data_IF_788590835216
#
_entry.id   IF_788590835216
#
_cell.length_a   1.000
_cell.length_b   1.000
_cell.length_c   1.000
_cell.angle_alpha   90.00
_cell.angle_beta   90.00
_cell.angle_gamma   90.00
#
_symmetry.space_group_name_H-M   'P 1'
#
loop_
_entity.id
_entity.type
_entity.pdbx_description
1 polymer ?
#
# COMPACT_ATOMS: atom_id res chain seq x y z
N UNK A 1 13.42 -14.43 3.94
CA UNK A 1 13.07 -13.38 3.80
C UNK A 1 12.74 -13.10 5.20
N UNK A 2 12.64 -12.01 5.38
CA UNK A 2 12.78 -11.60 6.77
C UNK A 2 11.38 -11.69 7.67
N UNK A 3 11.67 -11.71 9.20
CA UNK A 3 10.12 -11.69 9.72
C UNK A 3 9.17 -10.74 9.65
N UNK A 4 7.60 -10.90 9.86
CA UNK A 4 6.75 -9.96 9.45
C UNK A 4 6.57 -9.67 10.78
N UNK A 5 6.22 -8.42 11.20
CA UNK A 5 5.49 -7.41 12.54
C UNK A 5 4.00 -8.66 12.82
N UNK A 6 3.30 -8.85 12.04
CA UNK A 6 2.26 -9.35 12.07
C UNK A 6 2.12 -10.51 12.64
N UNK A 7 3.32 -11.46 12.31
CA UNK A 7 3.32 -12.75 12.12
C UNK A 7 3.62 -12.92 13.83
N UNK A 8 4.23 -12.09 14.60
CA UNK A 8 5.01 -11.69 16.03
C UNK A 8 3.58 -11.31 16.65
N UNK A 9 2.77 -10.43 16.55
CA UNK A 9 1.22 -10.13 16.79
C UNK A 9 0.63 -11.64 17.26
N UNK A 10 0.90 -12.20 16.15
CA UNK A 10 -0.26 -13.79 16.17
C UNK A 10 0.00 -14.45 16.95
N UNK A 11 1.99 -14.50 16.87
CA UNK A 11 2.25 -15.54 17.99
C UNK A 11 2.08 -15.57 19.37
N UNK A 12 2.07 -14.19 19.96
CA UNK A 12 1.82 -12.97 21.22
C UNK A 12 0.51 -13.44 21.30
N UNK A 13 -0.45 -13.38 20.41
CA UNK A 13 -1.90 -13.43 20.60
C UNK A 13 -2.34 -15.54 20.77
N UNK A 14 -1.91 -15.87 20.02
CA UNK A 14 -1.54 -17.67 20.54
C UNK A 14 -0.71 -17.65 22.15
N UNK A 15 0.46 -17.14 22.29
CA UNK A 15 0.29 -17.33 23.96
C UNK A 15 -0.13 -16.44 24.93
N UNK A 16 -0.86 -15.74 24.32
CA UNK A 16 -1.95 -15.14 25.50
C UNK A 16 -3.45 -16.69 25.41
N UNK A 17 -3.80 -16.84 24.69
CA UNK A 17 -4.64 -17.85 24.43
C UNK A 17 -3.79 -19.08 25.11
N UNK A 18 -2.91 -19.39 25.40
CA UNK A 18 -2.19 -20.55 25.89
C UNK A 18 -2.12 -20.60 27.19
N UNK A 19 -1.41 -19.25 27.96
CA UNK A 19 -1.67 -18.82 29.12
C UNK A 19 -2.82 -19.14 29.52
N UNK A 20 -4.12 -18.54 29.16
CA UNK A 20 -5.52 -18.74 29.88
C UNK A 20 -6.16 -20.18 29.88
N UNK A 21 -4.78 -21.41 28.76
CA UNK A 21 -5.65 -22.32 29.03
C UNK A 21 -5.13 -23.13 30.41
N UNK A 22 -3.59 -23.02 29.58
CA UNK A 22 -2.51 -24.44 30.56
C UNK A 22 -2.23 -22.93 31.68
N UNK A 23 -2.83 -21.89 32.21
CA UNK A 23 -2.08 -21.18 33.83
C UNK A 23 -0.59 -21.06 33.44
N UNK A 24 0.24 -20.49 32.39
CA UNK A 24 1.18 -20.55 32.01
C UNK A 24 1.34 -19.73 30.70
N UNK A 25 1.94 -18.61 30.61
CA UNK A 25 1.92 -18.08 29.51
C UNK A 25 4.01 -18.64 28.76
N UNK A 26 3.86 -19.34 27.55
CA UNK A 26 5.39 -19.89 27.28
C UNK A 26 6.18 -18.81 27.06
N UNK A 27 7.18 -18.97 27.42
CA UNK A 27 8.61 -18.64 27.72
C UNK A 27 9.26 -17.77 26.28
N UNK A 28 9.13 -18.52 25.02
CA UNK A 28 9.42 -18.10 23.98
C UNK A 28 8.38 -18.57 22.40
N UNK A 29 8.26 -17.68 21.92
CA UNK A 29 7.85 -18.25 20.18
C UNK A 29 8.29 -18.21 19.36
N UNK A 30 8.41 -18.91 18.14
CA UNK A 30 9.25 -19.70 17.24
C UNK A 30 8.59 -19.07 15.64
N UNK A 31 9.26 -18.40 14.59
CA UNK A 31 9.01 -18.66 13.16
C UNK A 31 9.65 -19.30 12.55
N UNK A 32 9.19 -20.43 11.87
CA UNK A 32 10.40 -21.14 10.46
C UNK A 32 10.23 -19.87 9.34
N UNK A 33 11.04 -19.75 8.89
CA UNK A 33 11.53 -18.83 7.57
C UNK A 33 11.39 -20.32 6.97
N UNK A 34 10.92 -19.73 5.36
CA UNK A 34 11.16 -20.39 3.89
C UNK A 34 12.53 -20.84 3.88
N UNK A 35 13.77 -20.48 4.36
CA UNK A 35 14.86 -20.83 4.35
C UNK A 35 15.21 -22.04 5.23
N UNK A 36 14.29 -22.41 6.33
CA UNK A 36 14.02 -23.60 7.41
C UNK A 36 14.95 -22.62 8.98
N UNK A 37 15.15 -21.33 9.20
CA UNK A 37 15.69 -21.17 9.73
C UNK A 37 14.75 -20.16 10.51
N UNK A 38 14.79 -20.88 12.10
CA UNK A 38 14.12 -20.69 13.06
C UNK A 38 14.44 -19.39 13.78
N UNK A 39 13.48 -18.28 14.04
CA UNK A 39 13.82 -17.10 14.45
C UNK A 39 13.11 -17.31 16.14
N UNK A 40 13.81 -17.07 17.60
CA UNK A 40 12.85 -16.80 18.35
C UNK A 40 12.84 -16.10 18.96
N UNK A 41 11.55 -15.39 19.65
CA UNK A 41 11.47 -14.40 20.48
C UNK A 41 11.19 -14.63 21.80
N UNK A 42 11.45 -13.56 22.52
CA UNK A 42 10.70 -13.60 24.38
C UNK A 42 9.20 -13.53 23.97
N UNK A 43 8.22 -14.17 24.77
CA UNK A 43 6.89 -13.83 24.84
C UNK A 43 6.97 -11.96 25.81
N UNK A 44 7.94 -11.94 26.62
CA UNK A 44 7.64 -10.94 27.40
C UNK A 44 7.56 -9.50 26.31
N UNK A 45 8.81 -9.86 25.51
CA UNK A 45 8.72 -9.14 24.92
C UNK A 45 7.86 -8.36 24.22
N UNK A 46 6.77 -8.80 24.08
CA UNK A 46 5.99 -8.88 22.84
C UNK A 46 4.69 -8.63 23.22
N UNK A 47 4.76 -8.85 24.68
CA UNK A 47 3.52 -8.92 25.57
C UNK A 47 2.70 -7.41 25.84
N UNK A 48 3.91 -6.53 26.02
CA UNK A 48 3.19 -4.67 25.82
C UNK A 48 2.53 -4.39 24.75
N UNK A 49 3.05 -5.04 23.80
CA UNK A 49 2.32 -4.33 22.42
C UNK A 49 1.16 -5.44 22.25
N UNK A 50 0.93 -6.64 22.18
CA UNK A 50 0.19 -7.23 21.93
C UNK A 50 -1.25 -6.74 23.00
N UNK A 51 -0.91 -6.94 24.38
CA UNK A 51 -2.07 -6.16 25.46
C UNK A 51 -2.57 -4.43 24.18
N UNK A 52 -1.74 -3.68 24.12
CA UNK A 52 -1.93 -2.41 23.79
C UNK A 52 -2.93 -2.71 22.23
N UNK A 53 -2.52 -3.22 21.23
CA UNK A 53 -3.34 -3.82 19.86
C UNK A 53 -4.97 -4.24 19.96
N UNK A 54 -4.82 -5.37 21.06
CA UNK A 54 -5.65 -5.52 21.88
C UNK A 54 -6.61 -5.27 22.29
N UNK A 55 -6.56 -3.84 23.35
CA UNK A 55 -6.55 -3.18 24.09
C UNK A 55 -7.66 -2.35 22.97
N UNK A 56 -7.14 -1.37 21.48
CA UNK A 56 -7.57 -0.87 21.20
C UNK A 56 -8.42 -1.86 19.82
N UNK A 57 -8.11 -2.80 20.07
CA UNK A 57 -9.66 -3.82 19.29
C UNK A 57 -10.58 -3.97 20.05
N UNK A 58 -10.48 -3.83 20.88
CA UNK A 58 -11.82 -4.36 22.26
C UNK A 58 -12.74 -2.83 22.16
N UNK A 59 -11.49 -1.82 22.45
CA UNK A 59 -12.44 0.10 22.16
C UNK A 59 -12.92 -0.14 20.80
N UNK A 60 -12.48 -0.83 19.63
CA UNK A 60 -12.88 -0.55 18.14
C UNK A 60 -14.02 -0.95 18.97
N UNK A 61 -14.21 -2.53 18.99
CA UNK A 61 -15.59 -3.15 18.82
C UNK A 61 -16.95 -2.57 19.75
N UNK A 62 -16.06 -2.07 20.83
CA UNK A 62 -17.35 -1.60 21.87
C UNK A 62 -18.40 -0.75 21.28
N UNK A 63 -17.29 0.39 21.12
CA UNK A 63 -17.34 1.74 20.50
C UNK A 63 -17.56 2.01 19.55
N UNK A 64 -17.68 0.83 18.31
CA UNK A 64 -18.34 1.03 16.80
C UNK A 64 -18.24 2.29 16.03
N UNK A 65 -16.95 3.09 16.05
CA UNK A 65 -16.67 4.37 15.42
C UNK A 65 -16.97 4.29 14.34
N UNK A 66 -17.48 4.98 13.73
CA UNK A 66 -17.90 5.16 12.14
C UNK A 66 -16.25 5.37 11.38
N UNK A 67 -16.10 4.65 10.84
CA UNK A 67 -15.09 4.30 9.55
C UNK A 67 -14.95 4.70 8.31
N UNK A 68 -14.06 4.49 7.99
CA UNK A 68 -13.84 4.67 6.33
C UNK A 68 -13.08 3.75 5.90
N UNK A 69 -13.72 3.48 4.79
CA UNK A 69 -12.81 2.12 3.97
C UNK A 69 -11.36 2.30 3.36
N UNK A 70 -10.22 3.36 3.71
CA UNK A 70 -9.26 3.77 3.60
C UNK A 70 -8.30 2.35 3.20
N UNK A 71 -8.32 2.47 2.04
CA UNK A 71 -7.33 1.37 1.58
C UNK A 71 -6.01 0.86 2.10
N UNK A 72 -5.67 -0.24 2.15
CA UNK A 72 -4.49 -1.02 3.22
C UNK A 72 -4.30 -2.08 2.55
N UNK A 73 -2.68 -2.26 2.51
CA UNK A 73 -2.06 -3.90 1.72
C UNK A 73 -2.60 -4.91 1.87
N UNK A 74 -3.83 -4.91 2.92
CA UNK A 74 -4.62 -6.28 3.32
C UNK A 74 -5.77 -6.79 2.32
N UNK A 75 -5.84 -5.48 1.82
CA UNK A 75 -7.38 -4.98 0.63
C UNK A 75 -7.39 -6.16 -0.21
N UNK A 76 -6.00 -6.44 -0.35
CA UNK A 76 -5.78 -7.48 -1.79
C UNK A 76 -6.81 -8.61 -1.22
N UNK A 77 -6.55 -9.20 -0.27
CA UNK A 77 -6.78 -10.75 0.18
C UNK A 77 -8.56 -10.34 1.28
N UNK A 78 -8.79 -9.07 1.52
CA UNK A 78 -10.21 -8.82 1.84
C UNK A 78 -11.57 -9.28 1.53
N UNK A 79 -11.87 -10.02 2.20
CA UNK A 79 -13.55 -10.12 1.82
C UNK A 79 -14.59 -9.19 1.08
N UNK A 80 -14.16 -8.10 1.93
CA UNK A 80 -14.86 -6.76 1.71
C UNK A 80 -14.48 -6.21 0.70
N UNK A 81 -13.84 -6.42 -0.03
CA UNK A 81 -12.80 -5.48 -1.39
C UNK A 81 -13.66 -5.21 -2.11
N UNK A 82 -14.46 -5.77 -3.01
CA UNK A 82 -15.28 -5.18 -3.98
C UNK A 82 -16.38 -3.79 -3.63
N UNK A 83 -16.93 -4.43 -2.08
CA UNK A 83 -17.82 -3.30 -1.30
C UNK A 83 -17.35 -2.38 -1.18
N UNK A 84 -15.81 -2.20 -0.64
CA UNK A 84 -15.03 -0.96 -0.18
C UNK A 84 -14.79 -0.23 -1.46
N UNK A 85 -14.40 -0.77 -2.89
CA UNK A 85 -13.67 -0.49 -3.84
C UNK A 85 -15.22 -0.08 -4.27
N UNK A 86 -16.41 0.02 -3.99
CA UNK A 86 -17.64 0.69 -5.07
C UNK A 86 -17.89 1.47 -4.01
N UNK A 87 -17.93 1.85 -2.68
CA UNK A 87 -17.77 2.55 -1.83
C UNK A 87 -17.53 4.01 -2.66
N UNK A 88 -15.73 3.55 -2.52
CA UNK A 88 -14.59 4.76 -2.88
C UNK A 88 -15.09 5.61 -3.85
N UNK A 89 -15.17 4.16 -5.28
CA UNK A 89 -16.09 5.04 -6.51
C UNK A 89 -17.56 5.43 -6.66
N UNK A 90 -18.13 5.48 -5.47
CA UNK A 90 -19.68 6.30 -5.28
C UNK A 90 -19.32 7.65 -4.64
N UNK A 91 -18.37 7.84 -3.69
CA UNK A 91 -17.49 8.88 -2.92
C UNK A 91 -16.60 9.33 -3.83
N UNK A 92 -16.49 9.44 -5.08
CA UNK A 92 -15.34 9.99 -5.80
C UNK A 92 -13.98 10.03 -4.88
N UNK A 93 -13.67 9.31 -4.10
CA UNK A 93 -12.49 8.83 -3.46
C UNK A 93 -11.06 9.28 -3.82
N UNK A 94 -10.13 9.76 -3.59
CA UNK A 94 -9.25 10.66 -4.15
C UNK A 94 -7.96 9.25 -4.35
N UNK A 95 -7.91 8.11 -3.82
CA UNK A 95 -7.57 6.67 -4.11
C UNK A 95 -7.64 6.85 -5.43
N UNK A 96 -8.72 6.93 -6.40
CA UNK A 96 -9.01 6.40 -7.57
C UNK A 96 -7.72 6.87 -8.49
N UNK A 97 -7.21 8.15 -8.50
CA UNK A 97 -6.15 8.67 -8.95
C UNK A 97 -4.92 8.25 -8.83
N UNK A 98 -4.62 7.71 -10.17
CA UNK A 98 -2.95 6.92 -10.10
C UNK A 98 -1.72 7.72 -9.71
N UNK A 99 -1.31 7.37 -8.88
CA UNK A 99 -0.36 8.17 -8.05
C UNK A 99 -0.59 8.58 -6.56
N UNK A 100 -1.66 8.81 -6.56
CA UNK A 100 -2.67 9.47 -5.23
C UNK A 100 -2.09 8.64 -3.89
N UNK A 101 -1.11 8.52 -3.03
CA UNK A 101 -0.98 7.30 -2.07
C UNK A 101 -1.99 8.03 -0.32
N UNK A 102 -1.64 7.39 0.51
CA UNK A 102 -2.45 8.01 1.52
C UNK A 102 -1.76 9.36 2.33
N UNK A 103 -0.21 9.97 1.78
CA UNK A 103 0.26 10.62 2.02
C UNK A 103 -0.18 12.40 1.49
N UNK A 104 -0.45 12.01 0.27
CA UNK A 104 -1.30 12.84 -0.79
C UNK A 104 -2.47 12.96 -0.53
N UNK A 105 -3.26 12.07 0.12
CA UNK A 105 -4.71 12.27 0.25
C UNK A 105 -4.90 12.94 1.72
N UNK A 106 -4.19 12.97 3.12
CA UNK A 106 -3.53 13.79 3.80
C UNK A 106 -3.28 15.43 3.74
N UNK A 107 -2.77 15.30 2.65
CA UNK A 107 -2.32 16.51 2.25
C UNK A 107 -3.31 17.48 1.87
N UNK A 108 -3.82 16.74 1.12
CA UNK A 108 -4.95 17.44 -0.08
C UNK A 108 -6.41 17.31 1.14
N UNK A 109 -6.69 16.20 1.46
CA UNK A 109 -7.70 16.95 2.65
C UNK A 109 -7.59 18.11 3.36
N UNK A 110 -6.26 17.93 4.02
CA UNK A 110 -6.03 19.71 4.89
C UNK A 110 -5.80 20.98 4.29
N UNK A 111 -6.45 20.68 2.72
CA UNK A 111 -6.57 22.12 1.83
C UNK A 111 -8.01 21.97 1.36
N UNK A 112 -8.49 21.51 2.09
CA UNK A 112 -10.27 21.20 1.29
C UNK A 112 -10.26 20.73 -0.01
N UNK A 113 -9.48 19.66 -0.53
CA UNK A 113 -9.20 18.92 -1.59
C UNK A 113 -9.82 17.41 -1.33
N UNK A 114 -10.99 17.31 -1.18
CA UNK A 114 -11.80 16.02 -0.27
C UNK A 114 -12.04 14.54 -1.60
N UNK A 115 -12.49 15.21 -3.04
CA UNK A 115 -12.59 14.34 -3.83
C UNK A 115 -11.65 14.23 -5.39
N UNK A 116 -11.66 12.86 -6.09
CA UNK A 116 -11.07 13.12 -7.12
C UNK A 116 -11.14 13.88 -8.42
N UNK A 117 -12.48 14.54 -8.32
CA UNK A 117 -13.01 16.05 -9.22
C UNK A 117 -12.32 16.98 -8.83
N UNK A 118 -12.58 17.43 -7.29
CA UNK A 118 -12.14 18.21 -6.19
C UNK A 118 -11.00 18.32 -6.98
N UNK A 119 -10.08 17.33 -6.88
CA UNK A 119 -8.51 17.22 -7.39
C UNK A 119 -8.37 17.96 -8.96
N UNK A 120 -9.25 17.29 -9.97
CA UNK A 120 -9.01 17.88 -10.85
C UNK A 120 -9.30 19.14 -11.00
N UNK A 121 -10.18 19.95 -11.00
CA UNK A 121 -10.50 20.97 -10.79
C UNK A 121 -9.94 21.73 -9.72
N UNK A 122 -8.78 21.92 -9.31
CA UNK A 122 -8.05 22.54 -8.54
C UNK A 122 -6.78 23.30 -9.17
N UNK A 123 -7.17 24.35 -8.56
CA UNK A 123 -6.10 25.87 -9.35
C UNK A 123 -4.47 25.02 -8.87
N UNK A 124 -3.53 25.46 -9.85
CA UNK A 124 -2.50 25.73 -9.82
C UNK A 124 -1.48 25.82 -8.47
N UNK A 125 -2.24 27.36 -7.97
CA UNK A 125 -1.98 27.62 -6.81
C UNK A 125 -2.21 27.54 -5.62
N UNK A 126 -3.50 26.58 -5.58
CA UNK A 126 -4.07 25.50 -4.59
C UNK A 126 -2.90 23.89 -4.15
N UNK A 127 -1.72 23.91 -4.14
CA UNK A 127 -0.94 23.51 -4.21
C UNK A 127 -0.43 23.04 -2.49
N UNK A 128 -0.66 22.17 -1.94
CA UNK A 128 -0.63 21.53 -0.04
C UNK A 128 0.78 22.20 -0.10
N UNK A 129 1.47 22.78 1.19
CA UNK A 129 2.28 23.74 1.57
C UNK A 129 3.39 22.54 1.28
N UNK A 130 3.22 21.38 1.95
CA UNK A 130 4.15 20.07 2.02
C UNK A 130 4.41 19.46 0.76
N UNK A 131 3.64 19.56 0.13
CA UNK A 131 3.97 18.38 -1.48
C UNK A 131 4.70 19.34 -2.40
N UNK A 132 5.60 18.20 -3.07
CA UNK A 132 6.28 18.98 -3.69
C UNK A 132 5.71 19.30 -5.09
N UNK A 133 6.31 20.37 -6.11
CA UNK A 133 5.29 20.67 -7.05
C UNK A 133 5.56 19.89 -8.37
N UNK A 134 6.16 19.17 -8.63
CA UNK A 134 6.31 17.92 -9.27
C UNK A 134 5.42 16.64 -9.02
N UNK A 135 5.44 16.63 -8.08
CA UNK A 135 4.07 15.79 -7.43
C UNK A 135 2.94 16.27 -7.82
N UNK A 136 2.25 17.70 -6.93
CA UNK A 136 0.72 18.07 -7.41
C UNK A 136 1.07 18.23 -8.36
N UNK A 137 1.73 18.90 -9.56
CA UNK A 137 1.48 18.70 -10.95
C UNK A 137 0.76 17.34 -11.75
N UNK A 138 1.87 16.41 -11.14
CA UNK A 138 1.53 14.92 -11.37
C UNK A 138 0.29 14.53 -11.30
N UNK A 139 0.06 14.76 -10.21
CA UNK A 139 -1.50 14.44 -9.72
C UNK A 139 -2.49 15.09 -10.11
N UNK A 140 -2.05 16.27 -10.39
CA UNK A 140 -3.04 17.38 -11.17
C UNK A 140 -3.72 16.49 -12.45
N UNK A 141 -2.59 16.64 -13.11
CA UNK A 141 -2.98 15.99 -14.70
C UNK A 141 -3.42 14.86 -14.58
N UNK A 142 -2.69 13.93 -14.08
CA UNK A 142 -3.37 12.33 -13.77
C UNK A 142 -5.14 12.57 -13.49
N UNK A 143 -5.61 13.43 -12.70
CA UNK A 143 -6.79 13.74 -12.60
C UNK A 143 -7.60 13.81 -12.83
N UNK A 144 -6.86 15.17 -14.20
CA UNK A 144 -7.32 15.54 -15.41
C UNK A 144 -7.73 14.49 -16.42
N UNK A 145 -7.22 13.78 -16.53
CA UNK A 145 -6.85 12.05 -17.93
C UNK A 145 -8.13 11.30 -16.85
N UNK A 146 -8.15 11.07 -16.07
CA UNK A 146 -9.02 9.90 -15.06
C UNK A 146 -10.33 10.31 -14.83
N UNK A 147 -10.57 11.87 -14.72
CA UNK A 147 -12.31 12.55 -14.91
C UNK A 147 -12.57 13.25 -15.78
N UNK A 148 -12.18 12.77 -17.13
CA UNK A 148 -12.61 13.41 -18.22
C UNK A 148 -14.30 12.92 -18.30
N UNK A 149 -15.05 13.39 -19.05
CA UNK A 149 -16.23 13.14 -19.41
C UNK A 149 -16.45 11.95 -20.97
N UNK A 150 -16.88 10.65 -20.55
CA UNK A 150 -16.27 9.55 -22.00
C UNK A 150 -16.17 8.56 -21.37
N UNK A 151 -16.54 7.41 -22.37
CA UNK A 151 -16.03 6.05 -21.86
C UNK A 151 -14.60 5.58 -22.20
N UNK A 152 -14.22 6.46 -23.18
CA UNK A 152 -12.86 6.32 -24.08
C UNK A 152 -11.59 6.19 -23.10
N UNK A 153 -10.89 5.57 -23.19
CA UNK A 153 -9.64 5.88 -22.37
C UNK A 153 -8.82 7.27 -22.90
N UNK A 154 -8.13 8.36 -22.30
CA UNK A 154 -7.97 9.40 -22.81
C UNK A 154 -6.53 9.25 -22.37
N UNK A 155 -5.50 9.72 -23.37
CA UNK A 155 -3.78 9.75 -23.24
C UNK A 155 -3.29 11.37 -23.85
N UNK A 156 -2.03 11.78 -23.04
CA UNK A 156 -1.82 12.77 -23.76
C UNK A 156 -0.30 12.26 -23.57
N UNK A 157 0.62 12.79 -24.93
CA UNK A 157 1.77 12.61 -25.24
C UNK A 157 2.55 13.52 -24.83
N UNK A 158 3.25 13.16 -23.86
CA UNK A 158 4.49 14.54 -23.13
C UNK A 158 5.23 14.96 -24.83
N UNK A 159 5.56 16.25 -24.36
CA UNK A 159 6.12 16.76 -25.51
C UNK A 159 7.84 15.96 -24.99
N UNK A 160 8.48 15.60 -25.52
CA UNK A 160 10.07 14.92 -25.18
C UNK A 160 10.69 15.86 -25.03
N UNK A 161 10.65 17.19 -25.38
CA UNK A 161 11.69 18.29 -24.94
C UNK A 161 11.71 19.35 -23.92
N UNK A 162 9.84 18.72 -23.15
CA UNK A 162 9.56 19.42 -22.13
C UNK A 162 10.16 18.25 -21.06
N UNK A 163 10.31 17.31 -21.18
CA UNK A 163 10.51 16.28 -20.41
C UNK A 163 12.02 15.05 -20.68
N UNK A 164 13.03 15.76 -21.28
CA UNK A 164 13.96 15.22 -21.24
C UNK A 164 15.25 13.92 -20.46
N UNK A 165 14.35 14.15 -19.29
CA UNK A 165 14.87 13.16 -18.32
C UNK A 165 13.45 11.92 -18.21
N UNK A 166 12.90 11.48 -18.88
CA UNK A 166 11.60 11.07 -19.10
C UNK A 166 11.13 10.01 -20.22
N UNK A 167 11.00 8.47 -20.12
CA UNK A 167 10.00 7.94 -21.38
C UNK A 167 11.08 7.23 -22.40
N UNK A 168 10.85 7.21 -23.39
CA UNK A 168 12.37 6.78 -24.43
C UNK A 168 13.68 7.57 -24.26
N UNK A 169 13.34 8.89 -24.23
CA UNK A 169 14.49 9.26 -24.49
C UNK A 169 15.78 9.00 -23.34
N UNK A 170 15.28 7.98 -21.93
CA UNK A 170 15.96 7.58 -21.44
C UNK A 170 16.80 6.27 -21.77
N UNK A 171 16.26 5.57 -22.81
CA UNK A 171 16.97 4.72 -23.54
C UNK A 171 18.21 5.08 -24.41
N UNK A 172 19.21 4.25 -24.29
CA UNK A 172 20.51 4.50 -24.85
C UNK A 172 20.26 4.09 -26.27
N UNK A 173 21.17 4.94 -26.92
CA UNK A 173 21.55 4.45 -28.78
C UNK A 173 21.14 3.17 -29.07
N UNK A 174 20.14 2.91 -30.39
CA UNK A 174 20.07 1.43 -30.49
C UNK A 174 21.15 1.12 -31.30
N UNK A 175 21.94 -0.35 -30.99
CA UNK A 175 23.30 -0.37 -31.23
C UNK A 175 22.93 -2.28 -31.63
N UNK A 176 24.10 -2.93 -32.98
CA UNK A 176 23.64 -3.75 -33.42
C UNK A 176 23.46 -5.13 -31.98
N UNK A 177 24.22 -4.65 -30.72
CA UNK A 177 24.72 -5.55 -29.98
C UNK A 177 23.82 -5.57 -29.22
N UNK A 178 22.44 -4.59 -29.14
CA UNK A 178 21.54 -5.10 -28.29
C UNK A 178 20.64 -6.48 -27.74
N UNK A 179 20.50 -6.28 -26.56
CA UNK A 179 20.06 -8.05 -26.34
C UNK A 179 19.37 -7.30 -25.14
N UNK A 180 17.57 -7.77 -25.51
CA UNK A 180 16.85 -7.78 -25.19
C UNK A 180 16.53 -9.36 -24.15
N UNK A 181 16.55 -8.45 -22.58
CA UNK A 181 16.51 -9.99 -21.89
C UNK A 181 14.94 -9.54 -20.92
N UNK A 182 14.04 -10.59 -20.84
CA UNK A 182 12.96 -10.69 -20.50
C UNK A 182 12.60 -11.66 -18.87
N UNK A 183 12.87 -11.56 -17.65
CA UNK A 183 12.82 -12.60 -16.83
C UNK A 183 11.42 -12.44 -16.49
N UNK A 184 10.89 -13.78 -16.68
CA UNK A 184 9.69 -14.36 -15.50
C UNK A 184 9.76 -15.26 -14.65
N UNK A 185 9.33 -14.76 -13.58
CA UNK A 185 9.61 -15.67 -12.32
C UNK A 185 7.80 -16.25 -12.10
N UNK A 186 8.25 -17.98 -11.31
CA UNK A 186 7.74 -18.68 -11.62
C UNK A 186 6.98 -18.97 -9.73
N UNK A 187 6.43 -18.15 -9.33
CA UNK A 187 6.02 -18.14 -7.81
C UNK A 187 5.61 -19.43 -6.97
N UNK A 188 5.44 -20.27 -8.34
CA UNK A 188 5.03 -21.82 -7.42
C UNK A 188 5.75 -22.73 -8.28
N UNK A 189 7.31 -22.74 -8.47
CA UNK A 189 7.94 -23.07 -8.41
C UNK A 189 8.49 -23.23 -7.12
N UNK A 190 8.75 -23.95 -6.28
CA UNK A 190 9.38 -24.36 -4.95
C UNK A 190 10.92 -23.88 -5.44
N UNK A 191 11.52 -23.58 -4.46
CA UNK A 191 13.60 -23.55 -4.94
C UNK A 191 14.47 -24.62 -4.73
N UNK A 192 14.19 -25.35 -6.31
CA UNK A 192 15.25 -26.52 -6.46
C UNK A 192 15.80 -25.31 -7.54
N UNK A 193 16.96 -24.73 -6.44
CA UNK A 193 18.77 -24.43 -7.15
C UNK A 193 18.35 -24.49 -8.54
N UNK A 194 18.34 -23.46 -9.41
CA UNK A 194 18.96 -23.85 -10.61
C UNK A 194 20.42 -23.50 -10.62
N UNK A 195 21.35 -23.94 -10.62
CA UNK A 195 22.71 -24.23 -10.80
C UNK A 195 22.92 -23.79 -12.13
N UNK A 196 23.76 -22.94 -12.29
CA UNK A 196 24.46 -22.47 -13.73
C UNK A 196 25.92 -22.60 -13.18
#
# INVERSE_FOLDING_TARGET
RNEKVSALVQLADYAHHLEAIQGRSPDRVHIVLGDDRVSSFNTRDLAGFHRRARQRLVEAVDSRPSTYPEPVPHCSVCRWHEQCAAQRVADDHLVQIAGVGRTQIKALKGEGITTATALRDAAPSAKPARMQAETWNRIRHQAKLQKRDGDEPEFELLDPAAHPTGGLKLLPEPSAGDLFIDIEGDPYRGHQSAGL
#
